data_IF_253453718579
#
_entry.id   IF_253453718579
#
_cell.length_a   1.000
_cell.length_b   1.000
_cell.length_c   1.000
_cell.angle_alpha   90.00
_cell.angle_beta   90.00
_cell.angle_gamma   90.00
#
_symmetry.space_group_name_H-M   'P 1'
#
loop_
_entity.id
_entity.type
_entity.pdbx_description
1 polymer ?
#
# COMPACT_ATOMS: atom_id res chain seq x y z
N UNK A 1 19.13 -86.30 -1.24
CA UNK A 1 18.04 -85.93 0.04
C UNK A 1 18.66 -84.16 0.22
N UNK A 2 17.37 -83.04 -0.59
CA UNK A 2 18.05 -81.83 -0.04
C UNK A 2 16.74 -81.31 1.38
N UNK A 3 17.69 -80.29 2.22
CA UNK A 3 17.20 -79.80 3.11
C UNK A 3 15.87 -79.06 2.63
N UNK A 4 14.81 -78.99 3.29
CA UNK A 4 13.85 -77.87 2.89
C UNK A 4 13.98 -76.98 4.05
N UNK A 5 14.61 -75.61 3.99
CA UNK A 5 14.89 -74.34 4.63
C UNK A 5 13.05 -73.84 4.69
N UNK A 6 13.10 -73.73 5.84
CA UNK A 6 12.14 -73.02 6.51
C UNK A 6 12.21 -71.73 6.88
N UNK A 7 11.17 -70.78 5.84
CA UNK A 7 11.60 -69.30 6.12
C UNK A 7 10.49 -68.79 7.40
N UNK A 8 10.61 -68.27 7.58
CA UNK A 8 9.87 -67.89 9.25
C UNK A 8 9.06 -66.55 9.11
N UNK A 9 7.48 -67.11 9.35
CA UNK A 9 6.46 -65.53 8.96
C UNK A 9 6.28 -64.34 10.04
N UNK A 10 7.36 -63.94 10.27
CA UNK A 10 7.61 -62.91 11.46
C UNK A 10 7.63 -61.26 11.01
N UNK A 11 8.67 -61.32 9.49
CA UNK A 11 9.04 -60.04 8.98
C UNK A 11 7.92 -59.29 8.72
N UNK A 12 6.93 -59.49 8.26
CA UNK A 12 5.55 -59.07 6.91
C UNK A 12 4.71 -58.47 8.20
N UNK A 13 4.67 -58.72 9.26
CA UNK A 13 3.71 -58.16 10.40
C UNK A 13 4.31 -57.03 10.61
N UNK A 14 5.32 -56.83 11.11
CA UNK A 14 5.86 -55.30 11.25
C UNK A 14 5.96 -54.30 10.62
N UNK A 15 5.88 -54.50 9.60
CA UNK A 15 5.94 -53.90 7.56
C UNK A 15 4.88 -53.05 7.46
N UNK A 16 3.53 -53.64 8.07
CA UNK A 16 2.06 -53.37 7.91
C UNK A 16 1.60 -52.51 9.20
N UNK A 17 2.19 -53.02 10.41
CA UNK A 17 1.91 -51.82 11.52
C UNK A 17 2.73 -50.91 10.98
N UNK A 18 4.09 -50.28 10.96
CA UNK A 18 4.63 -49.22 10.91
C UNK A 18 4.13 -48.32 9.33
N UNK A 19 3.47 -49.06 8.34
CA UNK A 19 2.88 -48.59 7.47
C UNK A 19 1.49 -47.80 8.20
N UNK A 20 0.82 -48.18 8.78
CA UNK A 20 -0.55 -48.13 9.30
C UNK A 20 -0.15 -46.97 10.45
N UNK A 21 0.78 -46.91 11.41
CA UNK A 21 1.00 -46.09 11.74
C UNK A 21 1.45 -44.49 11.32
N UNK A 22 2.15 -44.63 10.13
CA UNK A 22 2.70 -43.55 9.25
C UNK A 22 1.22 -42.79 8.98
N UNK A 23 0.52 -43.77 8.02
CA UNK A 23 -0.83 -43.43 7.56
C UNK A 23 -1.21 -42.66 8.26
N UNK A 24 -1.52 -43.14 9.68
CA UNK A 24 -2.48 -42.63 10.85
C UNK A 24 -1.84 -41.43 11.10
N UNK A 25 -0.49 -41.36 11.06
CA UNK A 25 0.13 -39.97 11.37
C UNK A 25 -0.01 -38.67 10.51
N UNK A 26 0.05 -39.18 9.35
CA UNK A 26 0.03 -38.05 8.31
C UNK A 26 -1.64 -37.71 7.92
N UNK A 27 -2.66 -38.63 8.03
CA UNK A 27 -4.31 -38.11 8.35
C UNK A 27 -4.09 -37.33 9.86
N UNK A 28 -3.57 -37.57 10.98
CA UNK A 28 -3.81 -37.07 12.02
C UNK A 28 -2.95 -35.38 11.64
N UNK A 29 -2.19 -35.48 10.68
CA UNK A 29 -1.38 -34.35 10.52
C UNK A 29 -2.30 -33.38 9.08
N UNK A 30 -2.56 -34.56 8.33
CA UNK A 30 -4.11 -33.85 7.56
C UNK A 30 -5.55 -33.14 8.25
N UNK A 31 -5.13 -33.73 9.12
CA UNK A 31 -6.94 -33.72 10.15
C UNK A 31 -6.80 -32.13 10.76
N UNK A 32 -5.21 -31.68 11.47
CA UNK A 32 -5.19 -31.12 12.15
C UNK A 32 -4.72 -29.16 11.05
N UNK A 33 -4.16 -29.74 9.91
CA UNK A 33 -4.21 -28.85 8.48
C UNK A 33 -5.46 -27.76 8.36
N UNK A 34 -6.52 -27.92 9.14
CA UNK A 34 -8.36 -27.19 9.06
C UNK A 34 -8.06 -26.25 10.16
N UNK A 35 -7.03 -26.17 10.89
CA UNK A 35 -7.43 -25.30 12.09
C UNK A 35 -7.46 -23.83 11.46
N UNK A 36 -8.60 -23.47 11.45
CA UNK A 36 -9.36 -22.16 11.13
C UNK A 36 -8.43 -21.23 11.98
N UNK A 37 -7.52 -19.97 11.94
CA UNK A 37 -7.13 -19.42 12.82
C UNK A 37 -8.21 -18.31 13.58
N UNK A 38 -8.61 -18.72 14.55
CA UNK A 38 -9.94 -17.84 15.41
C UNK A 38 -9.77 -16.51 15.14
N UNK A 39 -11.06 -16.00 14.41
CA UNK A 39 -11.16 -14.56 14.49
C UNK A 39 -12.93 -14.27 14.44
N UNK A 40 -12.64 -12.97 14.95
CA UNK A 40 -14.15 -12.34 15.08
C UNK A 40 -15.16 -12.37 13.61
N UNK A 41 -16.26 -12.52 13.93
CA UNK A 41 -16.96 -12.49 12.35
C UNK A 41 -16.87 -11.34 11.28
N UNK A 42 -17.09 -11.41 9.99
CA UNK A 42 -16.67 -10.83 9.56
C UNK A 42 -17.43 -9.63 9.30
N UNK A 43 -17.74 -8.92 8.65
CA UNK A 43 -18.35 -7.60 7.92
C UNK A 43 -18.62 -7.28 6.61
N UNK A 44 -19.98 -7.40 6.56
CA UNK A 44 -20.70 -7.40 5.07
C UNK A 44 -20.45 -6.20 4.88
N UNK A 45 -20.05 -5.98 3.48
CA UNK A 45 -19.90 -4.43 2.36
C UNK A 45 -21.46 -3.77 2.70
N UNK A 46 -22.62 -3.56 3.22
CA UNK A 46 -23.24 -3.19 3.24
C UNK A 46 -23.63 -2.76 4.56
N UNK A 47 -23.00 -3.41 5.43
CA UNK A 47 -22.41 -2.78 7.31
C UNK A 47 -21.97 -1.81 6.86
N UNK A 48 -20.83 -1.92 6.57
CA UNK A 48 -19.27 -1.54 6.71
C UNK A 48 -19.36 -0.13 6.07
N UNK A 49 -20.39 -0.02 4.75
CA UNK A 49 -20.30 1.99 4.32
C UNK A 49 -21.83 2.49 4.64
N UNK A 50 -21.84 1.77 5.99
CA UNK A 50 -22.94 2.88 7.09
C UNK A 50 -22.09 3.27 8.43
N UNK A 51 -20.47 2.37 8.08
CA UNK A 51 -20.10 2.61 9.53
C UNK A 51 -19.21 3.62 9.77
N UNK A 52 -19.03 4.24 10.69
CA UNK A 52 -18.09 5.85 10.88
C UNK A 52 -17.17 4.98 11.72
N UNK A 53 -15.91 4.30 11.76
CA UNK A 53 -14.63 3.25 12.29
C UNK A 53 -14.23 4.53 13.50
N UNK A 54 -14.69 4.03 14.43
CA UNK A 54 -13.98 4.86 16.10
C UNK A 54 -15.08 5.83 16.22
N UNK A 55 -16.28 5.63 15.37
CA UNK A 55 -17.29 7.26 15.49
C UNK A 55 -16.45 8.33 14.77
N UNK A 56 -15.58 8.03 13.85
CA UNK A 56 -14.80 9.73 13.28
C UNK A 56 -15.63 9.65 11.55
N UNK A 57 -16.21 10.66 11.62
CA UNK A 57 -16.69 10.99 10.16
C UNK A 57 -15.58 11.02 8.84
N UNK A 58 -16.35 10.44 7.72
CA UNK A 58 -15.05 10.39 6.70
C UNK A 58 -13.78 10.00 6.89
N UNK A 59 -13.38 8.95 7.86
CA UNK A 59 -11.87 8.26 8.13
C UNK A 59 -12.23 7.62 7.10
N UNK A 60 -13.34 7.03 6.55
CA UNK A 60 -13.00 5.88 5.38
C UNK A 60 -14.02 5.95 4.44
N UNK A 61 -14.02 5.89 3.02
CA UNK A 61 -14.81 5.75 1.99
C UNK A 61 -14.67 4.29 1.05
N UNK A 62 -15.46 3.97 0.32
CA UNK A 62 -15.05 2.96 -0.84
C UNK A 62 -15.39 3.55 -1.87
N UNK A 63 -14.49 3.26 -3.08
CA UNK A 63 -14.13 3.78 -4.23
C UNK A 63 -15.56 4.02 -4.80
N UNK A 64 -16.41 2.80 -4.56
CA UNK A 64 -17.93 3.20 -5.12
C UNK A 64 -18.93 3.71 -4.35
N UNK A 65 -18.17 4.59 -3.01
CA UNK A 65 -19.09 5.92 -2.01
C UNK A 65 -19.08 6.91 -3.18
N UNK A 66 -19.59 7.06 -4.10
CA UNK A 66 -18.97 8.56 -5.12
C UNK A 66 -19.56 9.72 -3.81
N UNK A 67 -20.81 9.84 -3.31
CA UNK A 67 -21.58 10.50 -2.29
C UNK A 67 -20.37 11.51 -1.66
N UNK A 68 -19.88 10.61 -0.53
CA UNK A 68 -19.08 10.26 0.37
C UNK A 68 -17.53 11.11 -0.30
N UNK A 69 -16.77 10.60 -1.39
CA UNK A 69 -16.29 11.36 -2.19
C UNK A 69 -16.43 12.71 -2.70
N UNK A 70 -17.03 12.79 -2.94
CA UNK A 70 -17.90 14.31 -2.98
C UNK A 70 -17.71 15.13 -2.40
N UNK A 71 -18.38 14.46 -1.26
CA UNK A 71 -18.68 15.33 0.04
C UNK A 71 -16.97 15.55 0.83
N UNK A 72 -16.44 15.15 0.71
CA UNK A 72 -14.92 15.03 1.37
C UNK A 72 -14.35 16.06 1.01
N UNK A 73 -14.17 15.68 -0.87
CA UNK A 73 -13.66 17.07 -1.53
C UNK A 73 -14.22 18.50 -1.95
N UNK A 74 -16.17 18.74 -1.52
CA UNK A 74 -16.46 20.06 -1.44
C UNK A 74 -15.54 20.34 0.42
N UNK A 75 -15.53 19.90 1.31
CA UNK A 75 -15.41 20.35 2.54
C UNK A 75 -14.04 20.47 2.34
N UNK A 76 -13.17 20.24 1.95
CA UNK A 76 -11.53 20.28 1.93
C UNK A 76 -11.55 21.75 0.66
N UNK A 77 -12.19 21.77 -0.41
CA UNK A 77 -12.39 22.85 -0.88
C UNK A 77 -12.80 24.09 -0.45
N UNK A 78 -13.85 24.02 -0.06
CA UNK A 78 -14.22 24.92 1.08
C UNK A 78 -12.89 25.56 2.64
N UNK A 79 -12.56 25.03 3.04
CA UNK A 79 -11.19 24.71 3.67
C UNK A 79 -10.69 25.78 3.12
N UNK A 80 -10.25 24.82 2.23
CA UNK A 80 -8.66 24.93 1.36
C UNK A 80 -8.45 26.64 0.61
N UNK A 81 -9.61 26.95 0.02
CA UNK A 81 -10.30 28.20 -0.71
C UNK A 81 -10.34 29.35 0.30
N UNK A 82 -10.34 29.54 2.26
CA UNK A 82 -10.52 30.12 2.93
C UNK A 82 -8.64 30.16 3.25
N UNK A 83 -7.87 29.42 2.97
CA UNK A 83 -6.98 29.54 3.70
C UNK A 83 -5.88 29.69 2.70
N UNK A 84 -5.90 29.55 0.92
CA UNK A 84 -5.03 29.73 -0.41
C UNK A 84 -5.75 30.30 -1.30
N UNK A 85 -7.06 30.59 -1.64
CA UNK A 85 -7.28 31.29 -2.68
C UNK A 85 -7.04 31.01 -3.91
N UNK A 86 -6.67 31.60 -4.95
CA UNK A 86 -6.64 31.30 -6.59
C UNK A 86 -5.33 30.59 -6.86
N UNK A 87 -4.64 30.16 -5.83
CA UNK A 87 -3.39 29.36 -6.12
C UNK A 87 -3.56 28.23 -6.73
N UNK A 88 -2.52 28.01 -7.82
CA UNK A 88 -2.16 26.27 -7.99
C UNK A 88 -2.71 25.07 -7.43
N UNK A 89 -3.17 24.25 -7.50
CA UNK A 89 -3.27 22.80 -6.92
C UNK A 89 -2.32 21.32 -7.34
N UNK A 90 -1.40 21.37 -6.42
CA UNK A 90 -0.87 20.37 -6.33
C UNK A 90 -0.97 18.88 -5.88
N UNK A 91 -1.01 18.04 -6.46
CA UNK A 91 -1.66 16.60 -6.00
C UNK A 91 -0.36 15.61 -6.24
N UNK A 92 0.08 14.76 -5.21
CA UNK A 92 1.11 13.49 -5.44
C UNK A 92 0.60 12.22 -5.35
N UNK A 93 0.40 11.26 -5.93
CA UNK A 93 0.26 9.89 -5.88
C UNK A 93 1.48 9.05 -5.60
N UNK A 94 1.93 8.16 -4.71
CA UNK A 94 3.05 7.53 -3.96
C UNK A 94 2.62 6.31 -4.65
N UNK A 95 3.02 5.24 -5.60
CA UNK A 95 2.81 3.81 -5.87
C UNK A 95 3.36 3.21 -4.86
N UNK A 96 3.03 1.80 -4.79
CA UNK A 96 3.59 0.56 -3.95
C UNK A 96 4.82 0.29 -4.69
N UNK A 97 5.75 -0.50 -3.80
CA UNK A 97 7.26 -1.01 -4.86
C UNK A 97 7.59 -1.79 -3.74
N UNK A 98 7.55 -1.86 -2.56
CA UNK A 98 8.37 -2.04 -1.32
C UNK A 98 9.47 -1.76 -1.16
N UNK A 99 10.46 -1.94 -1.19
CA UNK A 99 12.41 -1.53 -1.02
C UNK A 99 12.26 -0.61 -2.05
N UNK A 100 12.23 -0.36 -3.38
CA UNK A 100 11.88 0.35 -4.38
C UNK A 100 11.17 1.91 -3.92
N UNK A 101 10.56 2.06 -2.66
CA UNK A 101 9.99 2.76 -2.28
C UNK A 101 11.46 4.29 -1.77
N UNK A 102 12.59 3.34 -1.99
CA UNK A 102 13.98 4.24 -1.95
C UNK A 102 14.50 5.03 -3.06
N UNK A 103 14.06 5.29 -4.21
CA UNK A 103 13.45 5.67 -5.08
C UNK A 103 12.69 7.19 -5.10
N UNK A 104 11.62 6.83 -4.51
CA UNK A 104 10.62 8.10 -4.10
C UNK A 104 11.07 9.03 -3.18
N UNK A 105 11.83 8.16 -2.18
CA UNK A 105 11.87 9.14 -0.63
C UNK A 105 13.40 9.87 -1.37
N UNK A 106 14.17 9.11 -2.46
CA UNK A 106 15.60 10.15 -2.62
C UNK A 106 15.05 11.19 -3.71
N UNK A 107 13.74 10.84 -4.69
CA UNK A 107 13.73 11.48 -5.46
C UNK A 107 12.74 13.00 -4.38
N UNK A 108 11.91 12.67 -3.56
CA UNK A 108 11.16 13.98 -2.98
C UNK A 108 12.42 14.65 -2.00
N UNK A 109 13.17 13.85 -1.39
CA UNK A 109 14.13 14.90 -0.85
C UNK A 109 15.19 15.75 -1.87
N UNK A 110 15.45 14.92 -3.00
CA UNK A 110 16.40 15.71 -4.11
C UNK A 110 15.87 16.91 -4.52
N UNK A 111 13.92 17.25 -4.88
CA UNK A 111 13.20 17.85 -5.47
C UNK A 111 13.41 19.31 -4.17
N UNK A 112 13.00 18.37 -2.98
CA UNK A 112 13.56 19.87 -1.62
C UNK A 112 14.59 20.41 -1.79
N UNK A 113 15.40 19.59 -1.94
CA UNK A 113 17.19 20.74 -2.15
C UNK A 113 17.24 21.00 -3.74
N UNK A 114 16.46 20.69 -4.72
CA UNK A 114 16.06 21.81 -6.26
C UNK A 114 16.03 22.96 -5.93
N UNK A 115 14.75 22.71 -4.92
CA UNK A 115 14.20 24.37 -4.24
C UNK A 115 12.43 24.27 -4.84
N UNK A 116 12.17 23.74 -6.21
CA UNK A 116 10.82 23.73 -6.52
C UNK A 116 9.68 23.12 -6.26
N UNK A 117 10.08 22.38 -5.20
CA UNK A 117 9.09 21.22 -4.83
C UNK A 117 7.78 21.78 -3.90
N UNK A 118 6.54 21.54 -4.55
CA UNK A 118 5.27 22.34 -4.40
C UNK A 118 4.82 21.81 -3.01
N UNK A 119 3.99 22.59 -2.07
CA UNK A 119 3.37 21.77 -1.30
C UNK A 119 2.23 21.07 -1.47
N UNK A 120 2.02 20.35 -1.49
CA UNK A 120 0.47 19.08 -1.96
C UNK A 120 -0.70 19.23 -1.49
N UNK A 121 -1.56 20.11 -2.11
CA UNK A 121 -2.81 19.78 -1.53
C UNK A 121 -3.63 18.22 -1.30
N UNK A 122 -2.83 17.40 -2.11
CA UNK A 122 -4.05 16.09 -1.91
C UNK A 122 -2.25 14.95 -1.94
N UNK A 123 -2.31 14.22 -0.93
CA UNK A 123 -0.91 13.07 -1.08
C UNK A 123 -2.02 11.79 -0.86
N UNK A 124 -1.57 10.98 -2.31
CA UNK A 124 -2.37 9.44 -2.01
C UNK A 124 -1.21 9.11 -1.92
N UNK A 125 -1.06 7.24 -1.32
CA UNK A 125 0.18 6.27 -1.13
C UNK A 125 -0.81 5.02 -1.26
N UNK A 126 -0.23 4.08 -1.46
CA UNK A 126 -0.22 2.63 -1.62
C UNK A 126 1.25 1.78 -1.05
N UNK A 127 0.83 1.06 -0.02
CA UNK A 127 1.86 0.26 0.13
C UNK A 127 3.04 1.13 0.86
N UNK A 128 4.84 0.76 0.18
CA UNK A 128 5.69 1.62 0.58
C UNK A 128 5.54 2.94 0.22
N UNK A 129 4.44 3.44 -0.38
CA UNK A 129 3.82 4.81 -0.98
C UNK A 129 3.08 5.48 -0.11
N UNK A 130 2.13 4.65 0.57
CA UNK A 130 1.60 4.83 1.73
C UNK A 130 2.40 5.58 3.17
N UNK A 131 3.66 4.42 3.54
CA UNK A 131 4.49 4.32 4.63
C UNK A 131 4.86 6.28 4.04
N UNK A 132 5.65 6.12 3.02
CA UNK A 132 5.75 7.82 2.78
C UNK A 132 4.93 9.04 2.93
N UNK A 133 3.87 8.65 2.30
CA UNK A 133 2.88 9.87 2.21
C UNK A 133 3.04 10.66 3.07
N UNK A 134 2.86 10.28 4.31
CA UNK A 134 2.26 11.37 5.77
C UNK A 134 3.69 12.35 5.56
N UNK A 135 5.20 11.95 5.26
CA UNK A 135 6.53 12.66 5.61
C UNK A 135 6.25 13.58 3.67
N UNK A 136 6.00 13.05 2.50
CA UNK A 136 5.31 14.17 1.46
C UNK A 136 4.39 14.90 1.93
N UNK A 137 3.66 14.72 2.22
CA UNK A 137 2.24 15.29 2.84
C UNK A 137 2.91 16.72 3.85
N UNK A 138 3.44 16.51 4.65
CA UNK A 138 3.98 17.10 6.03
C UNK A 138 5.38 18.15 5.35
N UNK A 139 5.84 17.85 4.07
CA UNK A 139 6.94 18.51 3.04
C UNK A 139 8.11 18.00 3.72
N UNK A 140 8.94 19.20 2.92
CA UNK A 140 10.63 19.55 3.27
C UNK A 140 11.04 18.99 4.33
N UNK A 141 10.38 19.80 5.64
CA UNK A 141 10.73 19.61 7.34
C UNK A 141 10.70 18.16 7.82
N UNK A 142 10.21 17.14 6.96
CA UNK A 142 10.18 15.83 7.06
C UNK A 142 11.28 14.75 6.46
N UNK A 143 11.57 15.67 5.06
CA UNK A 143 12.41 15.03 4.31
C UNK A 143 13.66 13.48 5.20
N UNK A 144 14.50 14.42 5.89
CA UNK A 144 15.36 13.30 6.78
C UNK A 144 14.81 12.49 7.10
N UNK A 145 13.43 12.24 7.89
CA UNK A 145 12.78 11.33 8.44
C UNK A 145 12.50 10.27 7.31
N UNK A 146 11.95 10.60 6.55
CA UNK A 146 11.94 9.94 5.25
C UNK A 146 12.73 9.39 4.59
N UNK A 147 14.28 9.85 4.59
CA UNK A 147 15.39 9.40 4.42
C UNK A 147 16.01 8.10 4.67
N UNK A 148 15.34 8.42 6.50
CA UNK A 148 16.51 7.50 7.22
C UNK A 148 15.54 6.54 7.25
N UNK A 149 13.84 6.52 6.97
CA UNK A 149 13.02 5.14 6.39
C UNK A 149 13.68 4.19 5.60
N UNK A 150 14.27 4.51 4.77
CA UNK A 150 15.14 3.72 3.39
C UNK A 150 16.48 3.63 3.33
N UNK A 151 17.41 4.48 4.02
CA UNK A 151 18.85 3.94 4.20
C UNK A 151 19.35 3.35 5.13
N UNK A 152 18.53 3.71 6.58
CA UNK A 152 18.90 2.92 7.56
C UNK A 152 18.30 2.12 8.07
N UNK A 153 17.42 1.42 7.19
CA UNK A 153 16.30 0.53 7.43
C UNK A 153 16.95 -0.80 6.81
N UNK A 154 16.91 -2.14 7.23
CA UNK A 154 17.33 -3.67 6.69
C UNK A 154 16.13 -4.37 7.21
N UNK A 155 16.15 -5.48 6.20
CA UNK A 155 15.64 -6.48 6.11
C UNK A 155 14.98 -6.89 7.55
N UNK A 156 15.96 -7.36 8.68
CA UNK A 156 15.25 -7.51 10.04
C UNK A 156 14.51 -6.10 10.91
N UNK A 157 14.35 -5.11 10.67
CA UNK A 157 13.62 -3.91 10.71
C UNK A 157 12.15 -3.90 9.84
N UNK A 158 12.22 -4.79 9.25
CA UNK A 158 10.72 -4.63 8.34
C UNK A 158 10.43 -6.36 8.51
N UNK A 159 10.76 -7.07 8.56
CA UNK A 159 10.38 -8.52 8.90
C UNK A 159 11.31 -9.82 10.02
N UNK A 160 10.62 -10.60 10.29
CA UNK A 160 11.23 -11.77 10.81
C UNK A 160 10.58 -13.13 10.68
N UNK A 161 11.50 -13.99 9.54
CA UNK A 161 11.42 -14.82 9.41
C UNK A 161 10.67 -16.52 9.87
N UNK A 162 9.22 -16.54 9.64
CA UNK A 162 9.16 -18.27 10.52
C UNK A 162 9.43 -18.74 9.82
N UNK A 163 9.37 -20.58 10.58
CA UNK A 163 10.02 -21.74 9.99
C UNK A 163 9.50 -21.96 9.02
N UNK A 164 9.83 -22.00 7.57
CA UNK A 164 8.72 -21.91 6.41
C UNK A 164 7.74 -23.45 6.07
N UNK A 165 8.36 -24.40 6.86
CA UNK A 165 7.37 -25.82 6.97
C UNK A 165 6.16 -25.43 7.70
N UNK A 166 6.56 -24.90 8.55
CA UNK A 166 5.65 -24.91 9.82
C UNK A 166 4.45 -24.19 9.64
N UNK A 167 4.73 -22.67 9.02
CA UNK A 167 4.03 -21.61 8.79
C UNK A 167 3.16 -21.67 7.70
N UNK A 168 3.67 -22.38 6.65
CA UNK A 168 2.59 -22.58 5.43
C UNK A 168 1.53 -22.89 6.01
N UNK A 169 1.35 -24.16 6.83
CA UNK A 169 0.08 -24.80 7.60
C UNK A 169 -0.31 -24.61 8.66
N UNK A 170 -0.06 -23.94 9.43
CA UNK A 170 -0.38 -23.33 10.59
C UNK A 170 -0.52 -22.24 11.31
N UNK A 171 0.41 -20.48 10.03
CA UNK A 171 -0.08 -19.84 10.07
C UNK A 171 -0.59 -19.02 9.17
N UNK A 172 -1.17 -17.67 9.08
CA UNK A 172 -1.64 -16.58 8.12
C UNK A 172 -0.36 -15.82 7.36
N UNK A 173 0.53 -15.97 7.40
CA UNK A 173 1.97 -15.52 6.70
C UNK A 173 3.59 -16.36 6.92
N UNK A 174 4.58 -16.18 5.67
CA UNK A 174 5.72 -16.81 6.56
C UNK A 174 6.10 -15.95 6.69
N UNK A 175 6.21 -14.26 7.16
CA UNK A 175 6.88 -13.42 8.12
C UNK A 175 6.13 -12.60 8.87
N UNK A 176 6.84 -12.37 10.26
CA UNK A 176 6.11 -11.85 10.93
C UNK A 176 6.30 -10.43 10.87
N UNK A 177 5.35 -9.25 10.75
CA UNK A 177 5.70 -7.83 10.37
C UNK A 177 6.05 -6.95 11.68
N UNK A 178 5.76 -7.67 12.69
CA UNK A 178 6.18 -6.88 14.18
C UNK A 178 7.39 -5.94 13.92
N UNK A 179 8.50 -6.20 13.61
CA UNK A 179 9.00 -5.10 12.92
C UNK A 179 8.96 -3.81 12.33
N UNK A 180 8.15 -3.92 11.42
CA UNK A 180 7.37 -3.05 10.53
C UNK A 180 6.46 -2.22 11.52
N UNK A 181 5.27 -2.92 11.77
CA UNK A 181 4.81 -1.91 12.78
C UNK A 181 5.33 -1.05 14.55
N UNK A 182 6.53 -1.67 14.23
CA UNK A 182 7.45 -0.97 15.22
C UNK A 182 7.97 0.50 14.67
N UNK A 183 8.21 -0.01 13.58
CA UNK A 183 9.26 1.21 12.15
C UNK A 183 8.17 2.51 11.93
N UNK A 184 6.80 2.02 11.77
CA UNK A 184 5.85 2.65 11.74
C UNK A 184 5.16 3.35 13.25
N UNK A 185 5.15 3.10 13.87
CA UNK A 185 4.83 3.65 15.20
C UNK A 185 6.01 4.29 15.56
N UNK A 186 7.18 4.02 15.72
CA UNK A 186 7.73 4.97 16.05
C UNK A 186 7.79 6.29 14.89
N UNK A 187 7.94 6.07 13.99
CA UNK A 187 7.76 7.47 12.98
C UNK A 187 6.76 7.78 12.98
N UNK A 188 5.26 7.31 13.12
CA UNK A 188 3.99 8.46 13.47
C UNK A 188 3.89 8.99 14.86
N UNK A 189 4.54 9.64 15.29
CA UNK A 189 4.60 10.36 16.41
C UNK A 189 2.92 11.31 16.58
N UNK A 190 2.87 11.44 17.70
CA UNK A 190 1.97 12.60 18.50
C UNK A 190 2.00 14.42 17.75
N UNK A 191 3.12 14.42 17.32
CA UNK A 191 3.91 15.71 17.31
C UNK A 191 3.15 15.47 15.01
N UNK A 192 3.63 14.64 14.64
CA UNK A 192 3.37 14.10 13.22
C UNK A 192 1.83 13.78 13.38
N UNK A 193 1.23 13.14 13.63
CA UNK A 193 -0.63 12.81 13.89
C UNK A 193 -0.97 14.78 13.76
N UNK A 194 -0.90 15.64 14.92
CA UNK A 194 -0.92 17.26 15.08
C UNK A 194 -0.39 17.52 13.46
N UNK A 195 0.11 17.60 13.36
CA UNK A 195 1.08 18.44 11.82
C UNK A 195 -0.74 17.96 10.80
N UNK A 196 -0.37 16.34 10.54
CA UNK A 196 -1.31 16.15 9.78
C UNK A 196 -2.65 16.99 9.83
N UNK A 197 -3.26 16.71 11.38
CA UNK A 197 -4.70 17.26 12.03
C UNK A 197 -4.89 19.24 11.06
N UNK A 198 -3.23 19.82 11.59
CA UNK A 198 -3.30 21.17 10.95
C UNK A 198 -3.17 21.18 9.38
N UNK A 199 -2.58 20.88 9.44
CA UNK A 199 -2.60 20.61 7.05
C UNK A 199 -4.32 20.22 6.69
N UNK A 200 -4.94 19.08 7.40
CA UNK A 200 -6.48 18.68 6.87
C UNK A 200 -7.14 19.60 7.17
N UNK A 201 -7.20 20.64 8.63
CA UNK A 201 -7.81 21.75 9.07
C UNK A 201 -7.54 23.23 7.68
N UNK A 202 -6.71 22.82 7.12
CA UNK A 202 -6.27 23.96 5.76
C UNK A 202 -7.28 23.32 4.30
N UNK A 203 -7.56 22.43 4.68
CA UNK A 203 -8.19 21.56 3.71
C UNK A 203 -7.32 20.90 2.59
N UNK A 204 -6.28 20.14 2.47
CA UNK A 204 -5.22 19.35 2.50
C UNK A 204 -5.15 18.13 2.68
N UNK A 205 -5.76 17.03 1.53
CA UNK A 205 -5.83 15.69 2.18
C UNK A 205 -4.73 14.88 2.01
N UNK A 206 -4.51 13.64 2.77
CA UNK A 206 -3.75 12.57 2.56
C UNK A 206 -4.58 10.95 2.90
N UNK A 207 -4.57 11.08 1.45
CA UNK A 207 -5.07 9.30 1.54
C UNK A 207 -4.25 8.13 1.35
N UNK A 208 -4.47 7.28 1.97
CA UNK A 208 -4.39 5.36 1.71
C UNK A 208 -5.07 4.63 1.69
N UNK A 209 -4.69 3.91 0.49
CA UNK A 209 -5.59 3.06 0.05
C UNK A 209 -4.78 1.35 1.11
N UNK A 210 -5.75 0.55 1.29
CA UNK A 210 -6.10 -1.03 1.86
C UNK A 210 -7.04 -1.84 0.97
N UNK A 211 -6.78 -2.94 1.22
CA UNK A 211 -7.74 -3.98 -0.01
C UNK A 211 -8.66 -4.30 1.35
N UNK A 212 -9.92 -4.63 1.56
CA UNK A 212 -10.68 -5.37 2.61
C UNK A 212 -10.99 -6.89 1.76
N UNK A 213 -10.22 -8.00 2.41
CA UNK A 213 -10.15 -9.18 1.74
C UNK A 213 -11.32 -9.78 1.72
N UNK A 214 -12.36 -9.39 3.04
CA UNK A 214 -13.67 -10.26 2.92
C UNK A 214 -14.66 -9.80 1.95
N UNK A 215 -14.51 -8.49 1.37
CA UNK A 215 -15.50 -7.80 0.59
C UNK A 215 -14.32 -7.94 -0.70
N UNK A 216 -13.46 -8.11 -0.78
CA UNK A 216 -12.29 -7.89 -2.43
C UNK A 216 -12.87 -6.45 -2.74
N UNK A 217 -12.41 -5.45 -2.05
CA UNK A 217 -13.00 -3.91 -2.63
C UNK A 217 -11.52 -3.28 -2.11
N UNK A 218 -11.44 -1.99 -2.59
CA UNK A 218 -10.11 -1.52 -2.05
C UNK A 218 -10.89 0.04 -1.31
N UNK A 219 -10.33 0.53 0.10
CA UNK A 219 -11.13 0.90 0.74
C UNK A 219 -9.99 2.27 0.88
N UNK A 220 -10.24 3.51 0.93
CA UNK A 220 -9.61 5.16 0.90
C UNK A 220 -9.29 5.35 2.30
N UNK A 221 -8.73 5.40 3.41
CA UNK A 221 -8.56 5.88 4.29
C UNK A 221 -7.56 7.39 4.44
N UNK A 222 -9.13 8.29 5.14
CA UNK A 222 -8.56 9.74 5.06
C UNK A 222 -7.67 9.88 6.24
N UNK A 223 -6.70 10.00 5.95
CA UNK A 223 -5.91 10.04 7.58
C UNK A 223 -5.86 11.35 8.00
N UNK A 224 -5.68 12.47 7.09
CA UNK A 224 -6.36 14.10 8.12
C UNK A 224 -7.78 13.77 8.68
N UNK A 225 -8.93 13.08 8.39
CA UNK A 225 -9.76 13.55 8.99
C UNK A 225 -9.33 12.53 10.02
N UNK A 226 -8.92 11.29 10.21
CA UNK A 226 -8.76 10.54 11.57
C UNK A 226 -7.64 11.05 12.15
N UNK A 227 -6.84 11.95 12.20
CA UNK A 227 -5.24 12.82 12.68
C UNK A 227 -6.13 13.87 13.65
N UNK A 228 -7.36 14.41 12.50
CA UNK A 228 -8.02 15.85 13.37
C UNK A 228 -9.33 14.99 13.99
N UNK A 229 -9.76 14.17 14.30
CA UNK A 229 -10.92 13.83 14.96
C UNK A 229 -11.08 13.78 16.14
N UNK A 230 -9.72 14.52 17.27
CA UNK A 230 -9.31 14.39 19.01
C UNK A 230 -9.67 13.03 19.13
N UNK A 231 -9.77 11.34 18.84
CA UNK A 231 -10.04 10.41 19.13
C UNK A 231 -8.74 10.08 19.77
N UNK A 232 -8.88 9.26 21.05
CA UNK A 232 -7.65 8.68 21.87
C UNK A 232 -7.17 7.68 21.06
N UNK A 233 -8.17 6.96 19.79
CA UNK A 233 -7.35 6.11 19.01
C UNK A 233 -6.46 6.45 18.12
N UNK A 234 -6.70 7.64 17.16
CA UNK A 234 -6.62 8.05 16.08
C UNK A 234 -4.93 7.41 15.60
N UNK A 235 -4.37 7.71 16.39
CA UNK A 235 -2.81 7.50 16.16
C UNK A 235 -2.75 6.00 16.35
N UNK A 236 -3.18 5.24 16.86
CA UNK A 236 -3.37 3.63 16.54
C UNK A 236 -3.91 3.15 15.44
N UNK A 237 -4.91 3.88 14.96
CA UNK A 237 -5.41 3.68 13.92
C UNK A 237 -4.76 3.89 12.41
N UNK A 238 -4.57 5.24 12.70
CA UNK A 238 -3.51 5.39 11.36
C UNK A 238 -2.05 4.44 11.22
N UNK A 239 -1.74 3.95 12.66
CA UNK A 239 -0.26 2.73 12.36
C UNK A 239 -1.03 1.61 11.53
N UNK A 240 -2.38 1.22 12.07
CA UNK A 240 -3.03 0.23 11.45
C UNK A 240 -2.85 0.26 10.18
N UNK A 241 -3.69 1.26 9.38
CA UNK A 241 -4.01 1.43 7.93
C UNK A 241 -3.09 1.40 7.59
N UNK A 242 -1.62 2.20 8.16
CA UNK A 242 -0.32 2.28 7.09
C UNK A 242 0.32 0.87 7.13
N UNK A 243 0.02 0.08 8.56
CA UNK A 243 0.74 -1.48 8.55
C UNK A 243 0.26 -2.19 7.33
N UNK A 244 -1.53 -2.21 6.96
CA UNK A 244 -2.03 -2.91 6.58
C UNK A 244 -1.83 -2.69 4.95
N UNK A 245 -1.84 -1.52 4.72
CA UNK A 245 -1.50 -1.07 3.60
C UNK A 245 -0.13 -1.95 2.76
N UNK A 246 0.81 -1.69 3.72
CA UNK A 246 2.36 -2.45 3.11
C UNK A 246 2.10 -4.01 3.55
N UNK A 247 0.91 -4.52 4.07
CA UNK A 247 0.58 -6.17 4.51
C UNK A 247 0.41 -6.70 3.02
N UNK A 248 1.49 -7.47 2.35
CA UNK A 248 1.48 -7.94 1.18
C UNK A 248 0.81 -9.36 1.48
N UNK A 249 -0.06 -9.56 0.64
CA UNK A 249 -0.46 -11.41 0.91
C UNK A 249 0.41 -12.28 0.63
N UNK A 250 0.19 -13.13 1.63
CA UNK A 250 0.51 -14.14 1.88
C UNK A 250 2.31 -14.15 2.29
N UNK A 251 3.08 -13.01 1.94
CA UNK A 251 4.61 -12.96 2.83
C UNK A 251 4.05 -11.94 4.02
N UNK A 252 2.91 -11.47 4.25
CA UNK A 252 2.77 -10.26 5.45
C UNK A 252 1.28 -11.23 6.43
N UNK A 253 1.50 -10.81 7.22
CA UNK A 253 0.26 -11.17 8.21
C UNK A 253 -0.80 -9.83 7.90
N UNK A 254 -2.53 -10.87 7.44
CA UNK A 254 -3.46 -9.32 7.13
C UNK A 254 -3.54 -8.30 8.52
N UNK A 255 -3.56 -7.39 8.76
CA UNK A 255 -4.24 -6.25 9.94
C UNK A 255 -5.50 -6.68 9.89
N UNK A 256 -5.81 -6.81 11.12
CA UNK A 256 -7.29 -7.68 11.87
C UNK A 256 -7.78 -6.43 12.36
N UNK A 257 -8.95 -4.92 11.76
CA UNK A 257 -9.33 -3.99 11.95
C UNK A 257 -10.86 -4.58 12.89
N UNK A 258 -10.56 -3.95 14.37
CA UNK A 258 -12.04 -4.47 15.23
C UNK A 258 -13.08 -3.22 14.82
N UNK A 259 -14.20 -4.06 14.94
CA UNK A 259 -14.91 -2.71 15.03
C UNK A 259 -16.43 -3.24 15.21
N UNK A 260 -17.80 -2.64 15.60
CA UNK A 260 -18.66 -2.79 15.96
C UNK A 260 -19.55 -2.58 14.79
N UNK A 261 -20.85 -3.11 15.14
CA UNK A 261 -21.98 -3.35 14.08
C UNK A 261 -23.14 -3.70 14.98
N UNK A 262 -24.47 -3.06 15.26
CA UNK A 262 -25.44 -3.62 16.10
C UNK A 262 -25.20 -3.80 17.38
N UNK A 263 -23.82 -3.48 18.08
CA UNK A 263 -23.06 -3.71 19.66
C UNK A 263 -22.96 -4.46 19.71
N UNK A 264 -22.36 -5.17 18.70
CA UNK A 264 -21.84 -7.08 18.46
C UNK A 264 -20.18 -6.33 17.62
N UNK A 265 -18.97 -6.79 18.38
CA UNK A 265 -17.64 -7.26 17.87
C UNK A 265 -17.72 -8.02 16.57
N UNK A 266 -17.12 -7.36 15.69
CA UNK A 266 -16.87 -7.12 14.52
C UNK A 266 -15.50 -7.52 13.93
N UNK A 267 -14.84 -7.98 12.56
CA UNK A 267 -13.34 -7.90 12.71
C UNK A 267 -13.72 -7.61 11.00
N UNK A 268 -12.57 -7.07 9.74
CA UNK A 268 -12.15 -6.53 8.86
C UNK A 268 -10.72 -6.97 8.36
N UNK A 269 -10.84 -7.43 7.53
CA UNK A 269 -9.12 -8.20 7.28
C UNK A 269 -9.17 -7.55 6.02
N UNK A 270 -7.58 -6.64 6.46
CA UNK A 270 -7.19 -5.61 5.33
C UNK A 270 -5.66 -5.91 4.84
N UNK A 271 -5.17 -5.94 4.07
CA UNK A 271 -3.84 -6.49 3.33
C UNK A 271 -3.69 -4.91 2.36
N UNK A 272 -2.57 -4.94 2.14
CA UNK A 272 -1.63 -4.09 1.10
C UNK A 272 -2.68 -3.76 0.04
N UNK A 273 -3.01 -2.29 -0.48
CA UNK A 273 -3.69 -1.69 -1.32
C UNK A 273 -3.03 -1.70 -2.88
N UNK A 274 -2.50 -2.46 -3.40
CA UNK A 274 -1.57 -2.87 -4.10
C UNK A 274 -1.68 -4.25 -4.44
N UNK A 275 -2.77 -4.94 -3.81
CA UNK A 275 -3.77 -6.39 -4.02
C UNK A 275 -4.90 -5.84 -5.22
N UNK A 276 -4.97 -4.47 -5.18
CA UNK A 276 -5.97 -3.90 -6.79
C UNK A 276 -5.85 -2.71 -7.12
N UNK A 277 -4.95 -1.77 -6.44
CA UNK A 277 -4.41 -0.78 -7.42
C UNK A 277 -3.05 -0.26 -6.69
N UNK A 278 -2.19 0.00 -7.65
CA UNK A 278 -0.41 0.12 -6.91
C UNK A 278 -0.10 1.56 -6.90
N UNK A 279 -1.22 2.50 -7.13
CA UNK A 279 -1.24 4.04 -7.34
C UNK A 279 -2.52 4.24 -7.42
N UNK A 280 -2.83 5.76 -7.35
CA UNK A 280 -4.64 6.07 -7.51
C UNK A 280 -4.30 8.28 -7.21
N UNK A 281 -4.97 8.81 -7.69
CA UNK A 281 -5.35 9.79 -7.51
C UNK A 281 -6.87 9.69 -6.52
N UNK A 282 -7.99 9.80 -7.39
CA UNK A 282 -9.06 9.96 -6.55
C UNK A 282 -9.88 8.66 -7.90
N UNK A 283 -11.45 7.95 -7.41
CA UNK A 283 -12.04 6.65 -8.47
C UNK A 283 -12.71 8.09 -9.46
N UNK A 284 -12.96 6.78 -10.29
CA UNK A 284 -13.32 7.33 -11.66
C UNK A 284 -14.25 7.89 -11.64
N UNK A 285 -15.36 7.89 -10.79
CA UNK A 285 -16.69 8.20 -10.30
C UNK A 285 -16.31 10.03 -10.13
N UNK A 286 -15.13 10.23 -9.55
CA UNK A 286 -14.83 11.84 -9.24
C UNK A 286 -14.58 12.59 -10.02
N UNK A 287 -15.48 13.82 -10.59
CA UNK A 287 -15.24 14.60 -11.74
C UNK A 287 -15.24 15.99 -11.19
N UNK A 288 -14.39 16.88 -11.72
CA UNK A 288 -14.46 18.44 -11.41
C UNK A 288 -15.63 19.05 -11.95
N UNK A 289 -16.50 18.19 -13.30
CA UNK A 289 -17.71 18.74 -13.37
C UNK A 289 -18.78 18.19 -12.26
N UNK A 290 -18.71 17.15 -11.80
CA UNK A 290 -19.75 16.75 -10.49
C UNK A 290 -18.89 17.24 -9.63
N UNK A 291 -18.01 18.15 -9.25
CA UNK A 291 -18.07 18.72 -7.91
C UNK A 291 -18.14 20.44 -7.79
N UNK A 292 -17.86 20.73 -8.99
CA UNK A 292 -18.85 22.07 -9.53
C UNK A 292 -20.24 21.73 -9.55
N UNK A 293 -21.16 21.02 -9.78
CA UNK A 293 -22.07 20.72 -9.67
C UNK A 293 -23.14 20.63 -8.29
N UNK A 294 -21.99 19.84 -7.18
CA UNK A 294 -22.12 19.92 -5.88
C UNK A 294 -21.77 21.11 -5.00
N UNK A 295 -20.98 22.12 -5.63
CA UNK A 295 -20.58 23.46 -5.42
C UNK A 295 -21.57 24.11 -5.37
N UNK A 296 -22.29 24.14 -6.43
CA UNK A 296 -23.38 25.32 -7.12
C UNK A 296 -22.92 25.88 -7.70
N UNK A 297 -21.23 25.81 -8.60
CA UNK A 297 -20.42 27.00 -9.24
C UNK A 297 -20.27 26.29 -10.32
N UNK A 298 -19.67 27.74 -11.32
CA UNK A 298 -19.82 27.03 -13.03
C UNK A 298 -18.61 26.19 -12.73
N UNK A 299 -18.57 25.46 -13.64
CA UNK A 299 -17.27 24.14 -14.36
C UNK A 299 -16.33 24.94 -14.31
N UNK A 300 -16.26 26.31 -15.39
CA UNK A 300 -15.47 27.28 -16.19
C UNK A 300 -14.31 27.41 -14.86
N UNK A 301 -15.14 28.05 -13.76
CA UNK A 301 -14.58 28.26 -12.70
C UNK A 301 -13.65 27.33 -11.84
N UNK A 302 -14.28 26.25 -11.70
CA UNK A 302 -12.76 24.99 -11.22
C UNK A 302 -11.66 24.57 -12.56
N UNK A 303 -12.41 24.54 -13.30
CA UNK A 303 -11.34 24.52 -14.64
C UNK A 303 -10.25 25.39 -14.78
N UNK A 304 -10.68 26.59 -14.58
CA UNK A 304 -9.64 28.04 -14.92
C UNK A 304 -9.10 28.03 -13.75
N UNK A 305 -8.66 27.20 -12.97
CA UNK A 305 -7.63 26.93 -11.41
C UNK A 305 -6.72 26.01 -12.24
N UNK A 306 -5.53 26.15 -12.50
CA UNK A 306 -4.59 25.14 -12.72
C UNK A 306 -4.45 24.11 -11.32
N UNK A 307 -4.04 22.84 -12.43
CA UNK A 307 -3.99 21.73 -11.27
C UNK A 307 -3.14 20.98 -12.17
N UNK A 308 -1.70 20.69 -11.19
CA UNK A 308 -1.07 19.25 -11.37
C UNK A 308 -0.52 18.34 -10.82
N UNK A 309 -0.71 17.06 -11.19
CA UNK A 309 -0.60 16.12 -10.52
C UNK A 309 0.86 15.53 -11.11
N UNK A 310 1.28 14.89 -10.26
CA UNK A 310 2.65 14.23 -9.75
C UNK A 310 2.16 12.76 -9.37
N UNK A 311 3.31 11.78 -10.20
CA UNK A 311 3.14 10.40 -9.69
C UNK A 311 4.38 9.60 -9.39
N UNK A 312 4.52 9.69 -8.51
CA UNK A 312 6.04 8.65 -8.35
C UNK A 312 5.92 7.55 -8.14
N UNK A 313 6.13 6.47 -9.21
CA UNK A 313 6.26 5.20 -9.42
C UNK A 313 7.28 4.72 -9.08
N UNK A 314 7.16 4.10 -7.78
CA UNK A 314 8.01 2.87 -7.14
C UNK A 314 8.70 1.82 -7.79
N UNK A 315 9.18 1.87 -8.97
CA UNK A 315 8.99 0.93 -9.81
C UNK A 315 9.36 1.18 -11.30
N UNK A 316 9.96 -0.20 -12.05
CA UNK A 316 10.61 0.04 -13.25
C UNK A 316 8.84 -0.47 -13.69
N UNK A 317 8.93 0.53 -15.59
CA UNK A 317 7.54 -0.07 -16.27
C UNK A 317 8.30 -1.59 -17.18
N UNK A 318 9.18 -1.28 -17.50
CA UNK A 318 9.78 -2.99 -18.00
C UNK A 318 10.91 -3.73 -16.85
N UNK A 319 10.79 -4.84 -17.02
CA UNK A 319 12.05 -5.63 -15.82
C UNK A 319 12.54 -6.26 -17.17
N UNK A 320 14.49 -6.52 -16.84
CA UNK A 320 14.95 -7.04 -17.32
C UNK A 320 14.36 -8.95 -17.61
N UNK A 321 15.19 -9.24 -18.81
CA UNK A 321 14.75 -10.79 -19.15
C UNK A 321 15.45 -11.26 -18.26
N UNK A 322 14.95 -12.38 -16.99
CA UNK A 322 15.01 -13.42 -16.23
C UNK A 322 14.61 -14.97 -16.46
N UNK A 323 15.48 -15.57 -16.30
CA UNK A 323 14.73 -17.15 -16.43
C UNK A 323 14.57 -17.23 -14.90
N UNK A 324 13.14 -18.07 -15.39
CA UNK A 324 12.30 -18.36 -13.97
C UNK A 324 12.15 -19.94 -13.91
N UNK A 325 12.45 -20.16 -12.81
CA UNK A 325 12.96 -21.42 -12.47
C UNK A 325 11.97 -22.47 -12.47
N UNK A 326 11.82 -24.05 -13.50
CA UNK A 326 10.67 -24.44 -13.82
C UNK A 326 10.18 -25.64 -12.25
N UNK A 327 9.85 -24.45 -11.20
CA UNK A 327 9.22 -24.99 -10.20
C UNK A 327 8.24 -24.12 -9.48
N UNK A 328 7.26 -24.76 -8.69
CA UNK A 328 5.80 -24.22 -8.81
C UNK A 328 5.53 -23.07 -7.89
N UNK A 329 6.47 -22.83 -7.05
CA UNK A 329 6.73 -21.79 -6.23
C UNK A 329 7.56 -20.75 -7.10
N UNK A 330 8.34 -20.76 -7.63
CA UNK A 330 8.90 -19.53 -8.55
C UNK A 330 8.50 -19.30 -9.69
N UNK A 331 7.39 -20.08 -10.42
CA UNK A 331 6.51 -19.80 -11.41
C UNK A 331 5.20 -19.40 -10.52
N UNK A 332 4.45 -19.18 -9.19
CA UNK A 332 3.83 -18.57 -8.58
C UNK A 332 4.14 -17.05 -7.91
N UNK A 333 5.33 -17.05 -7.91
CA UNK A 333 6.20 -15.80 -7.82
C UNK A 333 6.20 -14.95 -8.29
N UNK A 334 6.82 -15.25 -9.53
CA UNK A 334 7.07 -14.44 -11.03
C UNK A 334 5.54 -14.16 -11.28
N UNK A 335 4.66 -15.16 -11.20
CA UNK A 335 2.85 -15.00 -11.74
C UNK A 335 2.84 -13.59 -10.86
N UNK A 336 3.10 -13.59 -9.61
CA UNK A 336 2.23 -12.46 -9.15
C UNK A 336 2.94 -11.06 -9.26
N UNK A 337 4.35 -10.96 -9.07
CA UNK A 337 5.35 -10.07 -9.33
C UNK A 337 4.60 -9.63 -11.02
N UNK A 338 4.85 -10.34 -11.70
CA UNK A 338 3.69 -9.93 -13.24
C UNK A 338 3.08 -9.21 -13.34
N UNK A 339 1.38 -9.57 -12.14
CA UNK A 339 0.59 -9.19 -12.18
C UNK A 339 0.65 -7.84 -11.21
N UNK A 340 1.58 -7.67 -10.69
CA UNK A 340 1.63 -6.76 -10.07
C UNK A 340 2.11 -5.37 -10.55
N UNK A 341 3.06 -5.82 -11.12
CA UNK A 341 3.94 -4.66 -12.79
C UNK A 341 2.83 -4.60 -13.23
N UNK A 342 2.39 -5.23 -13.99
CA UNK A 342 1.16 -5.01 -15.03
C UNK A 342 -0.10 -4.19 -14.48
N UNK A 343 -0.35 -4.48 -13.20
CA UNK A 343 -1.54 -3.30 -12.65
C UNK A 343 -1.13 -2.06 -12.56
N UNK A 344 0.32 -1.91 -11.69
CA UNK A 344 0.94 -0.87 -11.68
C UNK A 344 1.02 0.44 -13.09
N UNK A 345 1.19 -0.20 -13.96
CA UNK A 345 1.25 0.03 -15.04
C UNK A 345 -0.10 0.83 -16.04
N UNK A 346 -0.78 -0.29 -15.77
CA UNK A 346 -2.55 -0.19 -16.29
C UNK A 346 -2.75 1.04 -15.37
N UNK A 347 -2.64 1.31 -13.98
CA UNK A 347 -2.97 2.65 -13.05
C UNK A 347 -2.59 3.74 -13.40
N UNK A 348 -1.26 3.26 -14.00
CA UNK A 348 -0.81 4.78 -14.24
C UNK A 348 -1.46 5.42 -15.66
N UNK A 349 -1.69 4.32 -16.72
CA UNK A 349 -2.53 4.95 -18.24
C UNK A 349 -3.94 5.72 -17.35
N UNK A 350 -4.43 4.34 -16.31
CA UNK A 350 -5.80 5.12 -15.65
C UNK A 350 -5.83 6.28 -15.25
N UNK A 351 -4.74 6.78 -14.49
CA UNK A 351 -4.42 8.16 -13.74
C UNK A 351 -4.01 9.26 -14.68
N UNK A 352 -3.75 8.81 -16.03
CA UNK A 352 -3.25 10.05 -17.17
C UNK A 352 -4.81 10.16 -17.97
N UNK A 353 -5.58 8.94 -18.17
CA UNK A 353 -6.69 9.49 -18.74
C UNK A 353 -7.85 10.46 -17.90
N UNK A 354 -7.75 9.88 -16.48
CA UNK A 354 -8.97 10.93 -15.25
C UNK A 354 -8.38 12.38 -15.43
N UNK A 355 -6.66 12.50 -15.50
CA UNK A 355 -5.99 13.56 -15.42
C UNK A 355 -6.29 14.76 -16.74
N UNK A 356 -6.60 14.12 -18.11
CA UNK A 356 -6.65 14.48 -19.73
C UNK A 356 -8.03 14.65 -19.38
N UNK A 357 -9.35 14.06 -18.72
CA UNK A 357 -10.55 14.32 -19.05
C UNK A 357 -11.11 15.27 -18.04
N UNK A 358 -10.18 16.02 -16.77
CA UNK A 358 -10.66 16.93 -15.73
C UNK A 358 -9.51 18.05 -15.93
N UNK A 359 -8.65 17.73 -17.09
CA UNK A 359 -7.81 18.86 -17.52
C UNK A 359 -6.63 19.20 -16.42
N UNK A 360 -6.20 18.07 -15.83
CA UNK A 360 -4.99 18.13 -14.81
C UNK A 360 -3.60 17.76 -15.62
N UNK A 361 -2.28 18.92 -15.43
CA UNK A 361 -1.46 18.82 -15.91
C UNK A 361 -0.82 17.19 -15.55
N UNK A 362 -0.23 16.35 -15.92
CA UNK A 362 -0.16 15.25 -15.52
C UNK A 362 1.61 15.10 -15.44
N UNK A 363 2.54 14.62 -14.86
CA UNK A 363 3.79 14.27 -14.71
C UNK A 363 4.15 12.97 -14.01
N UNK A 364 5.17 12.58 -14.63
CA UNK A 364 5.48 10.60 -14.21
C UNK A 364 6.59 10.59 -13.77
N UNK A 365 7.38 10.04 -13.07
CA UNK A 365 8.82 9.75 -12.33
C UNK A 365 8.63 8.33 -12.17
N UNK A 366 9.25 7.57 -12.65
CA UNK A 366 9.71 6.02 -12.26
C UNK A 366 11.27 5.95 -12.54
N UNK A 367 11.77 4.44 -11.92
CA UNK A 367 13.14 4.04 -12.08
C UNK A 367 13.39 3.82 -13.38
N UNK A 368 14.44 4.37 -13.76
CA UNK A 368 15.23 4.29 -15.40
C UNK A 368 15.73 3.07 -15.51
N UNK A 369 15.86 3.01 -16.85
CA UNK A 369 16.77 1.84 -16.96
C UNK A 369 18.06 2.17 -16.90
N UNK A 370 18.65 3.88 -16.65
CA UNK A 370 20.01 4.00 -16.16
C UNK A 370 20.30 3.57 -14.97
N UNK A 371 18.89 3.19 -14.44
CA UNK A 371 19.43 2.23 -12.54
C UNK A 371 19.91 0.95 -13.01
N UNK A 372 21.14 0.36 -12.73
CA UNK A 372 21.44 -0.70 -13.39
C UNK A 372 22.05 -1.50 -11.94
N UNK A 373 22.07 -1.12 -10.79
CA UNK A 373 22.59 -1.84 -9.88
C UNK A 373 21.88 -2.98 -9.36
N UNK A 374 22.59 -4.45 -9.17
CA UNK A 374 21.72 -5.56 -8.95
C UNK A 374 20.95 -5.66 -7.89
N UNK A 375 19.20 -5.99 -8.04
CA UNK A 375 19.16 -6.74 -6.73
C UNK A 375 19.32 -7.85 -6.35
N UNK A 376 20.02 -7.75 -4.45
CA UNK A 376 20.25 -8.70 -4.36
C UNK A 376 19.00 -9.54 -3.03
N UNK A 377 18.17 -9.01 -3.32
CA UNK A 377 16.98 -9.35 -2.01
C UNK A 377 16.35 -8.73 -1.80
N UNK A 378 15.25 -8.75 -0.69
CA UNK A 378 14.27 -7.83 0.02
C UNK A 378 14.87 -7.20 0.78
N UNK A 379 14.94 -5.45 0.54
CA UNK A 379 15.01 -5.05 1.51
C UNK A 379 16.84 -5.20 1.59
N UNK A 380 17.42 -5.29 0.86
CA UNK A 380 18.94 -4.53 0.63
C UNK A 380 19.22 -3.50 0.80
N UNK A 381 20.41 -3.24 2.16
CA UNK A 381 20.73 -2.02 2.35
C UNK A 381 21.49 -1.18 1.61
N UNK A 382 22.36 -1.80 0.83
CA UNK A 382 23.02 -1.30 -0.03
C UNK A 382 22.45 -0.78 -1.91
N UNK A 383 21.49 -1.55 -2.01
CA UNK A 383 20.19 -1.44 -2.79
C UNK A 383 19.43 -0.58 -2.70
N UNK A 384 19.10 -0.56 -1.71
CA UNK A 384 18.31 1.60 -1.32
C UNK A 384 18.65 2.17 -1.35
N UNK A 385 20.13 2.03 -0.57
CA UNK A 385 20.43 3.17 -0.54
C UNK A 385 21.30 3.77 -1.78
N UNK A 386 21.21 2.68 -2.68
CA UNK A 386 21.59 3.11 -4.34
C UNK A 386 20.85 3.97 -5.10
N UNK A 387 19.55 2.75 -4.99
CA UNK A 387 18.41 3.91 -5.35
C UNK A 387 17.98 4.70 -4.86
N UNK A 388 17.78 5.25 -3.57
CA UNK A 388 17.57 6.63 -3.13
C UNK A 388 18.92 7.58 -3.52
N UNK A 389 20.07 7.31 -3.56
CA UNK A 389 20.71 7.84 -4.13
C UNK A 389 20.78 8.66 -5.30
N UNK A 390 20.54 7.28 -6.01
CA UNK A 390 19.83 7.83 -7.37
C UNK A 390 18.57 8.95 -7.52
N UNK A 391 17.41 8.12 -7.10
CA UNK A 391 16.36 9.32 -6.65
C UNK A 391 16.69 10.74 -6.79
N UNK A 392 17.56 10.79 -5.66
CA UNK A 392 17.85 12.51 -4.76
C UNK A 392 18.99 12.85 -5.83
N UNK A 393 20.09 12.42 -6.79
CA UNK A 393 20.40 13.28 -7.85
C UNK A 393 19.64 13.49 -8.44
N UNK A 394 18.55 12.78 -9.44
CA UNK A 394 17.13 13.13 -10.38
C UNK A 394 16.97 14.29 -9.99
N UNK A 395 16.33 14.29 -8.69
CA UNK A 395 15.37 15.00 -7.91
C UNK A 395 16.14 16.34 -8.22
N UNK A 396 17.19 16.58 -7.47
CA UNK A 396 18.18 17.96 -7.11
C UNK A 396 18.67 18.16 -8.60
N UNK A 397 18.83 17.48 -9.18
CA UNK A 397 19.19 18.19 -11.01
C UNK A 397 17.78 18.87 -11.67
N UNK A 398 16.42 18.44 -11.22
CA UNK A 398 15.32 19.12 -11.75
C UNK A 398 15.15 17.82 -12.31
N UNK A 399 14.10 17.08 -11.88
CA UNK A 399 13.51 15.66 -12.71
C UNK A 399 12.69 16.06 -13.83
N UNK A 400 13.07 15.34 -15.16
CA UNK A 400 12.58 15.12 -16.09
C UNK A 400 11.14 14.87 -16.33
N UNK A 401 10.08 15.35 -15.46
CA UNK A 401 8.77 14.44 -15.55
C UNK A 401 8.63 14.41 -16.57
N UNK A 402 7.79 12.98 -17.09
CA UNK A 402 7.49 12.74 -18.26
C UNK A 402 6.03 12.89 -18.75
N UNK A 403 5.37 13.75 -19.67
CA UNK A 403 4.15 14.30 -19.78
C UNK A 403 2.93 12.96 -19.82
N UNK A 404 3.31 11.76 -20.46
CA UNK A 404 3.01 10.79 -20.90
C UNK A 404 2.96 9.83 -20.16
N UNK A 405 2.09 8.32 -19.94
CA UNK A 405 2.77 7.68 -19.68
C UNK A 405 3.80 6.55 -20.83
N UNK A 406 4.64 5.91 -20.62
CA UNK A 406 5.60 5.39 -21.60
C UNK A 406 4.61 4.31 -22.84
N UNK A 407 5.13 4.42 -24.23
CA UNK A 407 4.22 4.13 -25.13
C UNK A 407 3.28 4.59 -25.82
N UNK A 408 3.08 5.65 -24.91
CA UNK A 408 1.52 6.64 -25.38
C UNK A 408 1.90 7.94 -26.01
N UNK A 409 1.91 7.48 -27.68
CA UNK A 409 1.66 8.93 -28.72
C UNK A 409 0.77 9.92 -28.27
N UNK A 410 0.91 11.24 -27.92
CA UNK A 410 -0.17 12.23 -28.33
C UNK A 410 -0.52 12.10 -29.63
#
# INVERSE_FOLDING_TARGET
MPQKSFCTPGALSGLRTGIRLLAGALAAVAISGCATLERLPAVTYAEARQLDILDIPDARFYVSDTNRIYDVAVKAYQRSNRARGGQTRHYLALSGGGDDGAFGAGLMAGWSAHGDRPEFDMVTGVSTGALSAPFAFLGRAYDQKLAGMYTETNASDIFQKRAVLISAVTSDSLVDNTPLRRLIDSSVDAAMVQAIAEEYNKGRLLFVLTTNLDQSRPVIWNIGAIAASNNPKARDLIVDVLLASASIPAIFPPVMLDVTVDGQKRQEMHVDGGTIAQVFFYPPSFSIRGAAKRLGVDEKMLRARKRVAYVIRNGRFFRPDESVQLRTIAIAKEALATMTMSSGVNDTYRMYALARRDGVDFNLASIGEDFTVPYKGPFDPGYMQSLFAYGYEKGRAGYPWKKVPPGYTN
#
